data_IF_267920388420
#
_entry.id   IF_267920388420
#
_cell.length_a   1.000
_cell.length_b   1.000
_cell.length_c   1.000
_cell.angle_alpha   90.00
_cell.angle_beta   90.00
_cell.angle_gamma   90.00
#
_symmetry.space_group_name_H-M   'P 1'
#
loop_
_entity.id
_entity.type
_entity.pdbx_description
1 polymer ?
#
# COMPACT_ATOMS: atom_id res chain seq x y z
N UNK A 1 -4.10 -7.68 17.41
CA UNK A 1 -4.15 -8.51 16.05
C UNK A 1 -3.90 -9.80 15.98
N UNK A 2 -4.54 -10.20 15.13
CA UNK A 2 -3.70 -11.64 14.98
C UNK A 2 -2.87 -11.94 13.88
N UNK A 3 -1.88 -12.57 14.02
CA UNK A 3 -0.84 -12.69 13.46
C UNK A 3 -0.70 -12.50 11.72
N UNK A 4 -1.79 -12.86 11.10
CA UNK A 4 -2.39 -12.85 9.35
C UNK A 4 -2.46 -11.62 9.19
N UNK A 5 -3.27 -10.51 9.71
CA UNK A 5 -3.59 -9.42 8.98
C UNK A 5 -1.97 -8.15 9.17
N UNK A 6 -1.00 -8.94 10.73
CA UNK A 6 0.39 -8.17 10.22
C UNK A 6 0.65 -8.86 9.07
N UNK A 7 0.83 -9.65 8.90
CA UNK A 7 1.53 -10.37 7.68
C UNK A 7 0.43 -9.99 6.22
N UNK A 8 -0.38 -10.17 6.18
CA UNK A 8 -1.02 -9.29 4.95
C UNK A 8 -0.70 -8.09 4.33
N UNK A 9 0.01 -7.39 5.96
CA UNK A 9 0.58 -5.56 5.86
C UNK A 9 1.42 -6.21 4.95
N UNK A 10 2.52 -7.12 5.98
CA UNK A 10 3.90 -6.82 5.03
C UNK A 10 3.66 -7.55 3.91
N UNK A 11 2.88 -8.19 3.35
CA UNK A 11 2.92 -8.66 2.15
C UNK A 11 2.85 -7.90 0.95
N UNK A 12 1.69 -7.23 1.14
CA UNK A 12 1.41 -5.95 0.25
C UNK A 12 1.60 -5.15 0.31
N UNK A 13 2.68 -4.70 1.63
CA UNK A 13 4.24 -3.29 1.33
C UNK A 13 4.96 -4.01 0.44
N UNK A 14 5.31 -5.46 0.82
CA UNK A 14 6.46 -6.08 -0.40
C UNK A 14 6.30 -6.03 -1.55
N UNK A 15 5.04 -5.89 -1.85
CA UNK A 15 4.36 -6.34 -3.32
C UNK A 15 4.50 -5.03 -4.10
N UNK A 16 3.98 -3.72 -3.39
CA UNK A 16 3.97 -2.89 -4.03
C UNK A 16 4.79 -1.82 -4.01
N UNK A 17 5.27 -1.87 -2.61
CA UNK A 17 5.96 -0.54 -1.78
C UNK A 17 7.66 -0.66 -1.71
N UNK A 18 8.34 -2.28 -2.43
CA UNK A 18 9.49 -2.77 -2.09
C UNK A 18 10.75 -1.72 -2.04
N UNK A 19 10.31 -1.21 -3.71
CA UNK A 19 11.49 -0.20 -4.18
C UNK A 19 11.03 1.47 -3.83
N UNK A 20 9.92 1.63 -3.13
CA UNK A 20 9.51 3.08 -2.10
C UNK A 20 9.26 3.96 -3.47
N UNK A 21 8.97 3.95 -4.87
CA UNK A 21 8.11 4.05 -6.02
C UNK A 21 6.75 3.40 -6.28
N UNK A 22 5.99 3.97 -7.36
CA UNK A 22 4.71 3.51 -7.20
C UNK A 22 4.07 3.71 -8.41
N UNK A 23 4.31 3.40 -9.08
CA UNK A 23 3.89 3.95 -10.86
C UNK A 23 1.96 3.63 -10.97
N UNK A 24 1.63 4.79 -11.46
CA UNK A 24 -0.23 4.94 -11.57
C UNK A 24 -0.98 3.79 -11.85
N UNK A 25 -0.36 2.85 -12.81
CA UNK A 25 -1.36 1.47 -13.07
C UNK A 25 -0.83 0.51 -12.00
N UNK A 26 0.34 0.56 -10.75
CA UNK A 26 0.18 -0.58 -10.01
C UNK A 26 -0.17 0.45 -9.12
N UNK A 27 -0.75 1.83 -8.60
CA UNK A 27 -1.04 2.61 -7.70
C UNK A 27 -3.03 2.01 -7.98
N UNK A 28 -3.57 1.63 -8.74
CA UNK A 28 -4.50 1.10 -9.04
C UNK A 28 -4.78 -0.51 -8.59
N UNK A 29 -3.72 -1.46 -9.29
CA UNK A 29 -3.73 -2.86 -8.28
C UNK A 29 -3.16 -2.60 -6.69
N UNK A 30 -2.65 -1.51 -6.41
CA UNK A 30 -2.33 -1.82 -4.89
C UNK A 30 -3.83 -1.02 -4.22
N UNK A 31 -4.36 -0.31 -4.58
CA UNK A 31 -5.61 -0.04 -4.01
C UNK A 31 -6.57 -0.79 -3.88
N UNK A 32 -7.00 -2.10 -5.20
CA UNK A 32 -7.94 -2.82 -5.00
C UNK A 32 -7.55 -4.07 -4.27
N UNK A 33 -6.00 -4.80 -4.30
CA UNK A 33 -5.75 -5.34 -3.24
C UNK A 33 -5.76 -5.05 -1.50
N UNK A 34 -5.42 -3.75 -1.48
CA UNK A 34 -5.83 -3.14 -0.40
C UNK A 34 -7.40 -3.31 0.11
N UNK A 35 -8.06 -3.21 -0.81
CA UNK A 35 -9.58 -2.87 -0.68
C UNK A 35 -10.16 -4.37 -0.31
N UNK A 36 -9.78 -5.40 -1.44
CA UNK A 36 -9.96 -6.87 -1.21
C UNK A 36 -9.34 -7.75 0.49
N UNK A 37 -8.16 -7.16 0.53
CA UNK A 37 -7.87 -7.37 2.28
C UNK A 37 -8.51 -6.93 3.36
N UNK A 38 -9.42 -5.80 3.33
CA UNK A 38 -10.28 -4.96 3.98
C UNK A 38 -12.18 -6.21 3.97
N UNK A 39 -12.18 -6.34 2.68
CA UNK A 39 -13.24 -6.83 2.80
C UNK A 39 -13.10 -8.18 2.70
N UNK A 40 -12.59 -9.22 3.15
CA UNK A 40 -11.65 -9.99 3.76
C UNK A 40 -11.83 -10.57 5.00
N UNK A 41 -11.82 -8.74 5.65
CA UNK A 41 -11.53 -9.22 7.09
C UNK A 41 -10.37 -9.31 7.47
N UNK A 42 -9.08 -9.35 6.65
CA UNK A 42 -7.97 -9.75 7.08
C UNK A 42 -7.41 -8.32 7.91
N UNK A 43 -7.60 -7.00 7.24
CA UNK A 43 -6.69 -5.64 7.73
C UNK A 43 -8.56 -5.17 8.18
N UNK A 44 -8.19 -3.92 9.03
CA UNK A 44 -9.47 -3.60 9.16
C UNK A 44 -8.90 -2.06 8.65
N UNK A 45 -10.58 -1.19 8.45
CA UNK A 45 -10.69 0.24 8.12
C UNK A 45 -9.85 0.68 8.05
N UNK A 46 -8.90 1.09 9.58
CA UNK A 46 -8.13 1.98 9.70
C UNK A 46 -7.09 1.19 9.00
N UNK A 47 -6.42 0.14 8.87
CA UNK A 47 -5.31 -0.44 8.54
C UNK A 47 -5.15 -0.32 6.49
N UNK A 48 -6.45 -0.68 5.80
CA UNK A 48 -6.76 0.02 4.94
C UNK A 48 -6.65 1.42 4.18
N UNK A 49 -7.08 2.54 5.02
CA UNK A 49 -6.05 3.68 4.73
C UNK A 49 -5.28 4.11 5.22
N UNK A 50 -4.58 3.24 5.78
CA UNK A 50 -3.14 3.55 6.20
C UNK A 50 -2.23 3.21 5.07
N UNK A 51 -2.82 1.75 4.45
CA UNK A 51 -1.89 1.30 3.33
C UNK A 51 -1.66 2.41 2.37
N UNK A 52 -3.36 2.50 1.71
CA UNK A 52 -3.69 3.38 0.83
C UNK A 52 -3.12 4.72 0.67
N UNK A 53 -2.70 5.33 1.96
CA UNK A 53 -2.33 6.79 2.38
C UNK A 53 -0.19 6.37 1.81
N UNK A 54 0.29 5.24 2.25
CA UNK A 54 1.63 4.62 2.04
C UNK A 54 1.43 4.53 0.66
N UNK A 55 0.30 3.97 -0.21
CA UNK A 55 0.77 3.54 -1.86
C UNK A 55 0.53 5.41 -2.65
N UNK A 56 -0.01 6.51 -1.91
CA UNK A 56 -0.12 7.46 -1.99
C UNK A 56 0.98 8.10 -2.06
N UNK A 57 1.67 8.14 -0.83
CA UNK A 57 3.11 8.96 -0.91
C UNK A 57 4.05 8.04 -1.73
N UNK A 58 4.10 7.06 -1.86
CA UNK A 58 5.06 6.26 -3.06
C UNK A 58 4.56 6.63 -4.57
N UNK A 59 3.47 6.70 -4.88
CA UNK A 59 3.17 7.58 -6.04
C UNK A 59 3.75 8.91 -6.32
N UNK A 60 3.56 9.61 -5.25
CA UNK A 60 3.94 10.65 -5.58
C UNK A 60 5.58 11.14 -5.09
N UNK A 61 6.44 10.03 -4.73
CA UNK A 61 8.03 10.51 -3.70
C UNK A 61 8.58 10.49 -5.05
N UNK A 62 8.36 10.70 -6.64
CA UNK A 62 8.94 10.91 -8.13
C UNK A 62 8.84 12.47 -8.30
N UNK A 63 8.03 12.85 -7.32
CA UNK A 63 8.14 14.68 -7.20
C UNK A 63 8.34 15.44 -6.27
N UNK A 64 9.31 14.83 -5.48
CA UNK A 64 10.27 15.21 -4.37
C UNK A 64 11.41 15.21 -4.54
N UNK A 65 12.04 14.94 -5.60
CA UNK A 65 13.40 14.88 -5.86
C UNK A 65 13.74 16.43 -6.42
N UNK A 66 14.82 17.02 -5.10
CA UNK A 66 15.49 18.22 -5.41
C UNK A 66 16.58 17.92 -6.88
N UNK A 67 15.52 18.80 -7.68
CA UNK A 67 16.93 18.76 -9.12
C UNK A 67 17.98 19.19 -8.92
N UNK A 68 18.97 17.79 -8.78
CA UNK A 68 20.36 18.50 -8.33
C UNK A 68 21.46 19.32 -9.22
#
# INVERSE_FOLDING_TARGET
MSNEGSDAMLAWRNRFLQNGTLCEDRYHEAWQDAEQLERSRLISVEQWIGLTKLANRALHAGEDAPSL
#
